data_IF_645386745779
#
_entry.id   IF_645386745779
#
_cell.length_a   1.000
_cell.length_b   1.000
_cell.length_c   1.000
_cell.angle_alpha   90.00
_cell.angle_beta   90.00
_cell.angle_gamma   90.00
#
_symmetry.space_group_name_H-M   'P 1'
#
loop_
_entity.id
_entity.type
_entity.pdbx_description
1 polymer ?
#
# COMPACT_ATOMS: atom_id res chain seq x y z
N UNK A 1 -2.37 23.71 -0.58
CA UNK A 1 -2.01 22.59 -1.37
C UNK A 1 -0.55 21.95 -1.35
N UNK A 2 -0.30 20.72 -0.88
CA UNK A 2 1.51 20.73 -1.13
C UNK A 2 1.85 20.40 -2.48
N UNK A 3 1.34 20.83 -3.45
CA UNK A 3 1.89 20.00 -4.90
C UNK A 3 0.86 20.22 -5.74
N UNK A 4 1.17 21.77 -6.91
CA UNK A 4 -0.04 22.48 -7.52
C UNK A 4 0.09 21.86 -8.68
N UNK A 5 0.72 20.61 -9.24
CA UNK A 5 0.32 19.89 -10.31
C UNK A 5 0.24 18.51 -9.90
N UNK A 6 -0.42 18.43 -8.60
CA UNK A 6 -0.94 17.20 -8.45
C UNK A 6 -1.97 16.51 -9.98
N UNK A 7 -1.76 15.21 -10.30
CA UNK A 7 -2.65 14.46 -11.03
C UNK A 7 -3.81 13.60 -10.35
N UNK A 8 -3.48 12.37 -10.05
CA UNK A 8 -3.80 11.78 -9.46
C UNK A 8 -2.98 10.62 -8.55
N UNK A 9 -3.53 9.92 -7.29
CA UNK A 9 -3.16 9.19 -6.56
C UNK A 9 -3.93 7.65 -6.96
N UNK A 10 -2.77 6.62 -7.28
CA UNK A 10 -3.10 5.29 -7.35
C UNK A 10 -3.28 4.61 -6.51
N UNK A 11 -4.40 3.66 -5.74
CA UNK A 11 -4.73 3.42 -4.60
C UNK A 11 -5.48 1.55 -5.08
N UNK A 12 -4.64 1.04 -4.95
CA UNK A 12 -4.76 -0.53 -5.42
C UNK A 12 -6.47 -1.26 -4.55
N UNK A 13 -5.96 -0.82 -3.22
CA UNK A 13 -6.95 -0.96 -2.64
C UNK A 13 -7.01 -0.15 -1.30
N UNK A 14 -8.44 0.28 -0.34
CA UNK A 14 -9.26 1.03 0.10
C UNK A 14 -8.28 0.86 1.33
N UNK A 15 -7.71 1.90 2.41
CA UNK A 15 -7.05 2.48 3.42
C UNK A 15 -7.84 1.21 4.34
N UNK A 16 -7.35 0.57 5.77
CA UNK A 16 -7.61 -0.55 6.08
C UNK A 16 -8.46 -1.62 5.93
N UNK A 17 -8.42 -1.72 4.82
CA UNK A 17 -9.19 -3.19 3.93
C UNK A 17 -7.80 -4.14 4.27
N UNK A 18 -6.40 -3.78 3.82
CA UNK A 18 -5.16 -4.63 4.25
C UNK A 18 -3.88 -4.51 5.28
N UNK A 19 -3.92 -5.44 6.15
CA UNK A 19 -3.12 -5.67 7.44
C UNK A 19 -3.83 -4.76 8.73
N UNK A 20 -5.30 -4.85 8.55
CA UNK A 20 -5.80 -3.68 9.83
C UNK A 20 -5.69 -3.90 11.05
N UNK A 21 -5.39 -4.91 11.36
CA UNK A 21 -4.28 -4.99 12.58
C UNK A 21 -3.27 -4.46 13.05
N UNK A 22 -2.16 -4.52 11.95
CA UNK A 22 -0.84 -4.19 11.80
C UNK A 22 -0.82 -2.54 11.52
N UNK A 23 -1.66 -1.88 10.90
CA UNK A 23 -2.34 -0.80 10.68
C UNK A 23 -3.32 -0.40 10.99
N UNK A 24 -3.93 -0.22 12.23
CA UNK A 24 -5.17 0.18 13.17
C UNK A 24 -5.70 1.52 12.70
N UNK A 25 -4.64 2.43 12.39
CA UNK A 25 -5.31 3.89 12.01
C UNK A 25 -4.04 4.10 10.81
N UNK A 26 -4.96 4.47 9.81
CA UNK A 26 -4.84 4.88 8.19
C UNK A 26 -5.20 5.94 7.67
N UNK A 27 -4.88 6.63 6.63
CA UNK A 27 -6.02 7.98 6.47
C UNK A 27 -7.25 7.24 5.34
N UNK A 28 -7.74 8.76 6.13
CA UNK A 28 -9.31 8.51 5.99
C UNK A 28 -9.19 8.88 4.12
N UNK A 29 -10.04 7.49 3.32
CA UNK A 29 -11.02 7.16 2.15
C UNK A 29 -12.35 7.30 1.96
N UNK A 30 -12.96 9.07 1.57
CA UNK A 30 -14.02 9.46 1.93
C UNK A 30 -14.40 9.23 -0.05
N UNK A 31 -15.63 9.11 -0.69
CA UNK A 31 -16.21 9.35 -1.87
C UNK A 31 -15.02 9.08 -3.13
N UNK A 32 -13.81 8.87 -2.67
CA UNK A 32 -13.16 8.58 -4.13
C UNK A 32 -11.51 9.27 -3.72
N UNK A 33 -11.98 9.41 -2.48
CA UNK A 33 -10.48 10.93 -1.96
C UNK A 33 -9.82 10.17 -0.70
N UNK A 34 -8.48 10.52 -1.04
CA UNK A 34 -7.61 10.16 0.43
C UNK A 34 -7.95 11.07 0.94
N UNK A 35 -8.30 11.59 1.93
CA UNK A 35 -8.07 13.25 3.08
C UNK A 35 -6.94 12.83 4.00
N UNK A 36 -6.18 14.33 4.22
CA UNK A 36 -4.87 14.62 4.64
C UNK A 36 -5.72 14.57 6.13
N UNK A 37 -4.65 13.44 6.77
CA UNK A 37 -4.54 13.70 8.15
C UNK A 37 -4.66 15.14 9.15
N UNK A 38 -5.67 15.18 10.02
CA UNK A 38 -5.84 16.12 11.22
C UNK A 38 -4.59 16.79 12.16
N UNK A 39 -4.07 15.21 12.36
CA UNK A 39 -3.09 15.04 13.65
C UNK A 39 -2.00 15.13 13.15
N UNK A 40 -0.88 15.50 14.07
CA UNK A 40 0.54 15.76 13.70
C UNK A 40 0.89 14.63 13.26
N UNK A 41 1.99 14.50 12.09
CA UNK A 41 2.92 13.17 11.57
C UNK A 41 1.87 12.77 10.31
N UNK A 42 1.94 11.94 10.09
CA UNK A 42 1.49 10.68 8.93
C UNK A 42 0.19 10.45 9.14
N UNK A 43 -0.55 10.54 9.91
CA UNK A 43 -2.08 9.71 9.85
C UNK A 43 -1.48 8.33 10.39
N UNK A 44 -1.03 7.71 10.86
CA UNK A 44 -1.02 5.89 10.17
C UNK A 44 -0.46 5.76 11.85
N UNK A 45 -0.84 4.79 12.27
CA UNK A 45 -0.16 4.01 13.61
C UNK A 45 0.05 2.45 13.01
N UNK A 46 1.46 1.78 13.70
CA UNK A 46 1.68 0.74 13.41
C UNK A 46 1.25 -0.48 14.75
N UNK A 47 0.90 -1.64 14.93
CA UNK A 47 1.05 -2.28 15.90
C UNK A 47 2.16 -2.93 15.72
N UNK A 48 3.20 -3.32 16.44
CA UNK A 48 3.89 -3.80 16.52
C UNK A 48 4.04 -5.78 16.96
N UNK A 49 3.15 -5.12 17.82
CA UNK A 49 2.50 -6.41 18.91
C UNK A 49 1.49 -7.69 17.75
N UNK A 50 1.11 -7.17 16.62
CA UNK A 50 0.27 -7.79 15.63
C UNK A 50 1.67 -8.29 14.77
N UNK A 51 2.54 -7.84 14.85
CA UNK A 51 3.97 -8.22 13.41
C UNK A 51 3.92 -9.93 13.62
N UNK A 52 3.51 -10.24 14.93
CA UNK A 52 3.66 -12.13 14.77
C UNK A 52 2.67 -12.59 14.11
N UNK A 53 1.59 -12.35 13.70
CA UNK A 53 0.43 -13.06 13.19
C UNK A 53 0.86 -12.93 11.80
N UNK A 54 1.99 -12.69 11.16
CA UNK A 54 1.90 -11.79 9.99
C UNK A 54 3.53 -12.08 9.48
N UNK A 55 3.88 -13.95 10.01
CA UNK A 55 5.08 -14.40 9.30
C UNK A 55 5.79 -13.73 7.96
N UNK A 56 7.02 -14.07 7.73
CA UNK A 56 7.58 -12.90 6.16
C UNK A 56 7.34 -14.32 5.41
N UNK A 57 6.70 -13.98 4.23
CA UNK A 57 6.76 -14.78 3.20
C UNK A 57 8.17 -15.11 2.33
N UNK A 58 8.85 -16.51 2.58
CA UNK A 58 10.16 -16.81 2.69
C UNK A 58 10.44 -16.87 1.19
N UNK A 59 9.08 -17.07 0.73
CA UNK A 59 9.35 -17.34 -0.92
C UNK A 59 8.48 -16.53 -1.96
N UNK A 60 9.11 -15.77 -2.62
CA UNK A 60 7.98 -15.36 -3.40
C UNK A 60 9.21 -13.69 -4.50
N UNK A 61 8.22 -13.55 -5.34
CA UNK A 61 8.91 -13.24 -6.57
C UNK A 61 7.95 -12.32 -7.34
N UNK A 62 8.03 -11.01 -8.24
CA UNK A 62 7.24 -10.62 -8.91
C UNK A 62 7.33 -11.48 -10.52
N UNK A 63 6.27 -11.96 -10.74
CA UNK A 63 6.16 -12.47 -11.98
C UNK A 63 7.27 -12.05 -13.19
N UNK A 64 8.06 -13.39 -13.95
CA UNK A 64 8.89 -13.54 -14.76
C UNK A 64 8.28 -13.14 -16.33
N UNK A 65 8.29 -12.28 -17.28
CA UNK A 65 7.43 -12.82 -18.17
C UNK A 65 9.06 -13.17 -19.29
N UNK A 66 8.74 -14.01 -20.49
CA UNK A 66 9.55 -14.69 -21.45
C UNK A 66 9.05 -14.80 -22.60
N UNK A 67 8.81 -14.38 -23.90
CA UNK A 67 8.51 -14.66 -25.22
C UNK A 67 8.32 -16.01 -25.94
N UNK A 68 7.59 -16.50 -26.31
CA UNK A 68 7.42 -17.57 -27.19
C UNK A 68 9.32 -18.70 -27.02
N UNK A 69 10.11 -17.62 -27.96
CA UNK A 69 11.13 -17.64 -28.60
C UNK A 69 12.25 -17.94 -27.13
N UNK A 70 11.67 -17.72 -25.43
CA UNK A 70 12.77 -18.34 -24.08
C UNK A 70 13.22 -16.91 -24.09
N UNK A 71 13.12 -15.89 -24.82
CA UNK A 71 14.24 -14.70 -24.64
C UNK A 71 13.08 -13.98 -23.49
N UNK A 72 14.00 -13.75 -22.22
CA UNK A 72 13.31 -12.61 -21.07
C UNK A 72 13.07 -11.43 -21.64
N UNK A 73 11.98 -10.47 -20.97
CA UNK A 73 11.95 -9.21 -21.15
C UNK A 73 11.27 -8.68 -20.06
N UNK A 74 10.68 -7.55 -20.42
CA UNK A 74 10.04 -6.71 -19.29
C UNK A 74 8.45 -7.38 -19.28
N UNK A 75 8.15 -7.73 -17.75
CA UNK A 75 6.88 -8.45 -17.20
C UNK A 75 5.84 -6.73 -17.19
#
# INVERSE_FOLDING_TARGET
>A
LACDNFGVQELARVPGSVLPELFPEQVKFEKGYLLPPTRPGLGVVFDETAVGKYPPIAKGGCPQYRRPDGSYTNW
#
